data_IF_559092000045
#
_entry.id   IF_559092000045
#
_cell.length_a   1.000
_cell.length_b   1.000
_cell.length_c   1.000
_cell.angle_alpha   90.00
_cell.angle_beta   90.00
_cell.angle_gamma   90.00
#
_symmetry.space_group_name_H-M   'P 1'
#
loop_
_entity.id
_entity.type
_entity.pdbx_description
1 polymer ?
#
# COMPACT_ATOMS: atom_id res chain seq x y z
N UNK A 1 24.47 13.03 9.14
CA UNK A 1 23.50 11.70 9.10
C UNK A 1 22.65 12.07 10.53
N UNK A 2 21.28 10.85 10.02
CA UNK A 2 20.08 11.59 10.88
C UNK A 2 19.80 9.65 11.48
N UNK A 3 19.37 10.32 12.88
CA UNK A 3 18.99 8.48 14.08
C UNK A 3 17.59 9.10 13.76
N UNK A 4 16.31 8.54 14.10
CA UNK A 4 14.80 8.85 15.02
C UNK A 4 14.53 6.86 15.68
N UNK A 5 13.24 7.47 16.21
CA UNK A 5 12.49 6.67 16.44
C UNK A 5 11.59 7.01 16.40
N UNK A 6 10.26 6.24 15.84
CA UNK A 6 8.71 6.64 16.00
C UNK A 6 8.15 5.67 16.81
N UNK A 7 7.26 6.01 17.07
CA UNK A 7 5.96 5.26 17.66
C UNK A 7 4.83 5.37 17.31
N UNK A 8 3.59 4.98 16.83
CA UNK A 8 2.77 5.26 16.43
C UNK A 8 1.50 4.41 17.14
N UNK A 9 0.71 4.81 17.86
CA UNK A 9 -0.32 3.96 19.14
C UNK A 9 -1.73 4.76 18.90
N UNK A 10 -2.66 3.99 17.88
CA UNK A 10 -4.14 4.09 17.48
C UNK A 10 -5.01 3.40 18.75
N UNK A 11 -6.25 3.98 19.17
CA UNK A 11 -6.81 3.22 19.21
C UNK A 11 -8.18 3.73 19.18
N UNK A 12 -9.17 2.72 18.48
CA UNK A 12 -10.20 3.36 18.54
C UNK A 12 -11.67 2.56 19.28
N UNK A 13 -12.78 2.90 19.46
CA UNK A 13 -13.69 2.58 20.14
C UNK A 13 -14.84 2.51 19.14
N UNK A 14 -15.91 2.35 19.51
CA UNK A 14 -17.75 2.55 18.46
C UNK A 14 -18.49 2.02 18.82
N UNK A 15 -19.97 1.84 18.91
CA UNK A 15 -21.13 1.10 19.04
C UNK A 15 -21.73 1.58 18.18
N UNK A 16 -22.63 1.29 17.72
CA UNK A 16 -23.78 1.12 16.94
C UNK A 16 -25.53 0.62 17.40
N UNK A 17 -26.05 1.45 17.41
CA UNK A 17 -27.42 0.86 17.48
C UNK A 17 -28.63 0.98 16.54
N UNK A 18 -29.74 -0.04 16.16
CA UNK A 18 -30.37 0.65 14.99
C UNK A 18 -31.45 -0.10 15.51
N UNK A 19 -32.72 0.17 15.13
CA UNK A 19 -33.94 -0.11 15.26
C UNK A 19 -35.15 0.03 13.63
N UNK A 20 -35.64 -0.77 13.11
CA UNK A 20 -37.01 -0.51 12.90
C UNK A 20 -38.63 -0.80 13.39
N UNK A 21 -39.37 -0.50 12.25
CA UNK A 21 -40.53 -0.07 12.39
C UNK A 21 -41.03 0.86 13.39
N UNK A 22 -40.44 2.05 13.13
CA UNK A 22 -41.10 3.07 13.86
C UNK A 22 -42.56 3.60 13.28
N UNK A 23 -43.65 3.87 14.13
CA UNK A 23 -44.78 4.18 13.64
C UNK A 23 -45.04 5.38 12.56
N UNK A 24 -43.82 6.79 12.58
CA UNK A 24 -43.82 7.56 11.70
C UNK A 24 -42.63 7.88 11.25
N UNK A 25 -42.52 8.17 10.14
CA UNK A 25 -41.11 8.60 9.40
C UNK A 25 -40.32 9.97 10.22
N UNK A 26 -41.15 10.78 10.77
CA UNK A 26 -40.72 11.91 11.54
C UNK A 26 -40.18 11.05 13.00
N UNK A 27 -40.51 9.91 13.46
CA UNK A 27 -39.69 9.78 14.65
C UNK A 27 -38.93 8.85 14.63
N UNK A 28 -37.38 9.37 14.29
CA UNK A 28 -35.99 8.74 14.08
C UNK A 28 -35.68 8.26 15.04
N UNK A 29 -36.13 8.15 16.62
CA UNK A 29 -35.27 7.86 17.82
C UNK A 29 -35.24 6.53 17.90
N UNK A 30 -34.74 5.66 18.33
CA UNK A 30 -34.93 4.19 18.64
C UNK A 30 -35.41 3.64 19.61
N UNK A 31 -36.27 4.60 21.01
CA UNK A 31 -37.00 4.86 21.62
C UNK A 31 -38.59 4.13 20.78
N UNK A 32 -38.66 4.82 19.82
CA UNK A 32 -40.07 4.62 18.85
C UNK A 32 -39.75 3.06 18.02
N UNK A 33 -39.08 2.63 17.86
CA UNK A 33 -38.81 1.56 16.94
C UNK A 33 -39.76 0.46 17.85
N UNK A 34 -39.70 -0.56 17.00
CA UNK A 34 -40.17 -1.97 17.64
C UNK A 34 -39.72 -2.50 18.87
N UNK A 35 -40.35 -2.91 19.36
CA UNK A 35 -39.39 -3.58 20.77
C UNK A 35 -39.57 -5.52 20.27
N UNK A 36 -40.02 -5.73 19.44
CA UNK A 36 -39.83 -7.01 19.46
C UNK A 36 -38.37 -7.43 19.00
N UNK A 37 -38.18 -9.09 19.20
CA UNK A 37 -36.94 -9.79 19.30
C UNK A 37 -36.49 -9.66 18.00
N UNK A 38 -34.81 -8.94 17.97
CA UNK A 38 -34.34 -9.14 16.65
C UNK A 38 -34.34 -7.90 16.54
N UNK A 39 -35.28 -7.18 16.63
CA UNK A 39 -35.52 -5.41 15.50
C UNK A 39 -34.63 -4.55 15.95
N UNK A 40 -34.21 -4.35 17.25
CA UNK A 40 -33.17 -3.73 18.08
C UNK A 40 -31.71 -4.34 18.07
N UNK A 41 -30.74 -3.26 17.38
CA UNK A 41 -29.59 -4.34 17.54
C UNK A 41 -28.58 -3.26 17.74
N UNK A 42 -27.62 -3.93 18.68
CA UNK A 42 -26.91 -3.13 19.32
C UNK A 42 -25.60 -3.35 19.21
N UNK A 43 -24.62 -2.86 18.50
CA UNK A 43 -22.99 -3.60 18.30
C UNK A 43 -22.30 -2.44 18.78
N UNK A 44 -20.86 -2.95 19.67
CA UNK A 44 -19.81 -2.55 19.83
C UNK A 44 -18.77 -3.24 19.75
N UNK A 45 -17.28 -2.35 19.02
CA UNK A 45 -16.46 -2.52 19.03
C UNK A 45 -15.25 -1.97 19.92
N UNK A 46 -13.98 -2.10 19.83
CA UNK A 46 -12.60 -1.83 20.42
C UNK A 46 -11.41 -2.25 19.16
N UNK A 47 -10.47 -1.18 18.92
CA UNK A 47 -9.15 -1.43 17.73
C UNK A 47 -7.79 -0.91 18.75
N UNK A 48 -7.20 -1.75 18.52
CA UNK A 48 -5.57 -1.12 18.97
C UNK A 48 -4.78 -1.33 18.20
N UNK A 49 -4.21 -0.58 17.33
CA UNK A 49 -2.79 -1.19 16.62
C UNK A 49 -1.82 -0.16 16.78
N UNK A 50 -0.15 -0.67 16.77
CA UNK A 50 0.90 0.22 17.15
C UNK A 50 1.90 -0.17 16.30
N UNK A 51 2.49 0.69 15.75
CA UNK A 51 4.03 0.70 15.16
C UNK A 51 4.64 1.15 15.99
N UNK A 52 5.82 0.78 15.72
CA UNK A 52 7.57 0.89 16.74
C UNK A 52 8.24 1.03 15.24
N UNK A 53 8.80 2.21 15.34
CA UNK A 53 10.09 2.10 13.63
C UNK A 53 11.65 2.66 14.45
N UNK A 54 12.42 2.30 13.58
CA UNK A 54 13.99 2.49 14.14
C UNK A 54 13.96 2.80 12.28
N UNK A 55 15.28 4.52 12.81
CA UNK A 55 15.09 4.27 11.36
C UNK A 55 16.70 5.37 11.88
N UNK A 56 17.89 5.26 10.51
CA UNK A 56 18.58 5.94 10.11
C UNK A 56 18.82 6.28 8.68
N UNK A 57 19.64 7.49 8.32
CA UNK A 57 19.98 7.89 7.23
C UNK A 57 21.28 8.68 7.22
N UNK A 58 22.16 8.23 6.40
CA UNK A 58 23.40 9.05 5.89
C UNK A 58 23.75 9.57 4.95
N UNK A 59 23.58 11.09 4.54
CA UNK A 59 24.15 11.21 3.28
C UNK A 59 25.54 12.08 2.89
N UNK A 60 26.13 11.48 2.31
CA UNK A 60 27.46 12.05 1.61
C UNK A 60 27.48 13.08 0.56
N UNK A 61 28.29 13.95 0.55
CA UNK A 61 28.10 14.62 -0.63
C UNK A 61 29.89 15.07 -0.97
N UNK A 62 30.48 14.44 -1.65
CA UNK A 62 31.80 14.75 -2.26
C UNK A 62 32.35 16.12 -3.14
N UNK A 63 32.16 16.90 -2.87
CA UNK A 63 32.34 18.36 -4.17
C UNK A 63 31.26 18.57 -4.91
N UNK A 64 30.03 18.39 -4.09
CA UNK A 64 28.95 18.27 -5.01
C UNK A 64 28.94 17.78 -6.34
N UNK A 65 28.96 16.58 -6.35
CA UNK A 65 29.91 16.10 -7.43
C UNK A 65 29.53 14.46 -7.61
N UNK A 66 29.21 13.60 -6.66
CA UNK A 66 29.27 12.78 -6.03
C UNK A 66 28.25 12.63 -4.65
N UNK A 67 26.88 12.27 -5.33
CA UNK A 67 25.90 12.12 -4.14
C UNK A 67 25.48 10.71 -3.74
N UNK A 68 25.64 10.49 -2.14
CA UNK A 68 25.51 8.71 -2.09
C UNK A 68 24.79 9.38 -0.93
N UNK A 69 23.47 8.43 -0.68
CA UNK A 69 22.42 8.34 0.71
C UNK A 69 22.10 6.81 0.85
N UNK A 70 22.52 6.67 2.32
CA UNK A 70 22.16 5.51 2.70
C UNK A 70 20.90 6.21 4.01
N UNK A 71 19.73 4.79 3.98
CA UNK A 71 19.00 4.80 4.73
C UNK A 71 18.46 3.02 4.78
N UNK A 72 18.55 3.28 6.31
CA UNK A 72 17.98 1.63 6.93
C UNK A 72 16.65 2.36 8.12
N UNK A 73 15.83 1.43 7.90
CA UNK A 73 14.65 1.96 8.73
C UNK A 73 14.21 0.06 9.04
N UNK A 74 13.60 0.14 10.12
CA UNK A 74 13.14 -0.99 10.84
C UNK A 74 11.79 -0.74 11.44
N UNK A 75 10.61 -1.51 11.07
CA UNK A 75 9.71 -0.70 11.56
C UNK A 75 8.79 -2.31 12.22
N UNK A 76 8.02 -2.41 13.49
CA UNK A 76 7.42 -3.17 13.82
C UNK A 76 6.19 -3.09 14.51
N UNK A 77 5.19 -3.69 13.48
CA UNK A 77 3.44 -3.61 13.31
C UNK A 77 3.15 -4.70 14.45
N UNK A 78 2.11 -4.31 15.81
CA UNK A 78 1.43 -5.44 16.29
C UNK A 78 0.14 -6.09 15.95
N UNK A 79 0.34 -5.77 14.58
CA UNK A 79 -1.08 -6.79 13.91
C UNK A 79 -0.66 -8.40 13.08
N UNK A 80 0.84 -7.73 13.57
CA UNK A 80 1.31 -9.06 12.50
C UNK A 80 1.48 -10.10 13.09
N UNK A 81 2.34 -11.79 13.39
CA UNK A 81 2.29 -11.93 14.33
C UNK A 81 4.10 -11.61 14.86
N UNK A 82 4.37 -12.47 15.80
CA UNK A 82 5.61 -12.23 16.77
C UNK A 82 6.65 -12.44 15.84
N UNK A 83 6.66 -13.24 15.19
CA UNK A 83 7.38 -13.80 14.68
C UNK A 83 8.24 -12.61 12.81
N UNK A 84 7.07 -12.72 12.55
CA UNK A 84 6.53 -11.56 11.30
C UNK A 84 7.10 -9.93 11.69
N UNK A 85 6.56 -9.74 12.40
CA UNK A 85 6.12 -8.60 13.26
C UNK A 85 7.21 -7.50 12.43
N UNK A 86 8.28 -7.25 12.16
CA UNK A 86 9.32 -6.62 11.75
C UNK A 86 10.08 -7.04 10.58
N UNK A 87 9.91 -5.70 10.11
CA UNK A 87 10.50 -5.64 8.50
C UNK A 87 12.04 -4.56 8.57
N UNK A 88 12.24 -5.11 7.99
CA UNK A 88 13.64 -4.46 7.38
C UNK A 88 14.05 -3.52 6.07
N UNK A 89 13.92 -2.16 5.62
CA UNK A 89 14.01 -1.82 4.96
C UNK A 89 15.08 -0.98 4.03
N UNK A 90 16.02 -1.74 3.78
CA UNK A 90 17.34 -0.57 3.35
C UNK A 90 16.72 0.11 1.73
N UNK A 91 17.67 1.08 1.73
CA UNK A 91 17.71 1.64 0.72
C UNK A 91 18.89 2.58 0.21
N UNK A 92 19.26 2.30 -0.56
CA UNK A 92 20.47 3.26 -1.48
C UNK A 92 20.19 3.91 -2.23
N UNK A 93 20.85 5.10 -2.82
CA UNK A 93 21.05 6.27 -3.50
C UNK A 93 21.86 7.23 -4.08
N UNK A 94 22.37 7.15 -5.51
CA UNK A 94 23.02 7.53 -5.75
C UNK A 94 23.43 8.64 -6.25
N UNK A 95 24.13 9.57 -7.27
CA UNK A 95 24.28 10.50 -8.11
C UNK A 95 25.13 10.90 -8.35
N UNK A 96 25.65 11.09 -9.97
CA UNK A 96 26.94 12.27 -10.05
C UNK A 96 25.95 13.45 -11.11
N UNK A 97 26.72 14.44 -10.50
CA UNK A 97 26.84 15.54 -11.21
C UNK A 97 27.75 16.00 -12.49
N UNK A 98 27.77 15.52 -13.53
CA UNK A 98 28.17 15.32 -14.82
C UNK A 98 28.72 16.93 -14.95
N UNK A 99 27.72 18.20 -14.52
CA UNK A 99 28.28 19.36 -15.41
C UNK A 99 29.27 20.23 -14.87
N UNK A 100 29.52 19.36 -13.70
CA UNK A 100 30.90 19.92 -12.20
C UNK A 100 32.21 19.22 -12.82
N UNK A 101 31.95 18.01 -13.47
CA UNK A 101 33.28 18.01 -13.71
C UNK A 101 34.50 18.38 -14.78
N UNK A 102 35.51 18.59 -15.04
CA UNK A 102 36.44 19.97 -15.37
C UNK A 102 36.40 19.17 -17.10
N UNK A 103 36.05 18.17 -17.47
CA UNK A 103 35.98 17.40 -18.76
C UNK A 103 34.26 18.22 -19.28
N UNK A 104 33.87 18.43 -18.75
CA UNK A 104 32.69 19.28 -19.20
C UNK A 104 32.77 20.88 -19.65
N UNK A 105 33.41 21.17 -19.05
CA UNK A 105 33.67 22.78 -18.76
C UNK A 105 33.45 23.71 -20.68
N UNK A 106 33.83 22.59 -21.43
CA UNK A 106 33.72 22.67 -22.80
C UNK A 106 32.01 23.39 -22.88
N UNK A 107 31.38 22.39 -22.58
CA UNK A 107 30.13 22.26 -23.01
C UNK A 107 28.90 23.01 -22.18
N UNK A 108 29.90 23.77 -21.66
CA UNK A 108 29.21 24.66 -20.10
C UNK A 108 27.92 25.68 -20.56
N UNK A 109 28.36 26.07 -21.93
CA UNK A 109 27.56 27.25 -22.39
C UNK A 109 26.30 26.55 -23.20
N UNK A 110 25.97 25.29 -23.30
CA UNK A 110 24.90 24.79 -24.14
C UNK A 110 24.33 23.71 -22.75
N UNK A 111 25.37 23.13 -22.30
CA UNK A 111 24.57 22.17 -21.01
C UNK A 111 24.85 22.66 -19.81
N UNK A 112 24.24 23.45 -19.02
CA UNK A 112 24.44 24.32 -17.38
C UNK A 112 24.02 23.21 -16.17
N UNK A 113 23.92 22.42 -17.08
CA UNK A 113 23.56 21.39 -15.69
C UNK A 113 23.10 19.81 -16.39
N UNK A 114 23.70 18.59 -15.37
CA UNK A 114 23.66 17.25 -16.22
C UNK A 114 23.82 16.57 -14.91
N UNK A 115 23.37 15.64 -14.27
CA UNK A 115 22.67 14.50 -13.46
C UNK A 115 22.33 13.22 -13.49
N UNK A 116 23.15 12.21 -13.41
CA UNK A 116 22.61 11.04 -13.98
C UNK A 116 22.59 10.35 -12.10
N UNK A 117 21.52 10.07 -11.75
CA UNK A 117 21.02 8.85 -10.34
C UNK A 117 20.47 7.84 -10.21
N UNK A 118 20.93 7.17 -9.77
CA UNK A 118 20.18 5.68 -9.98
C UNK A 118 20.07 5.19 -8.25
N UNK A 119 18.95 4.56 -7.66
CA UNK A 119 18.30 4.68 -6.44
C UNK A 119 17.75 2.72 -6.55
N UNK A 120 17.88 2.23 -5.47
CA UNK A 120 17.44 0.91 -5.34
C UNK A 120 17.31 0.93 -3.77
N UNK A 121 15.89 0.25 -3.13
CA UNK A 121 15.27 0.19 -2.18
C UNK A 121 14.31 -0.38 -2.02
N UNK A 122 14.17 -0.97 -0.61
CA UNK A 122 13.08 -2.01 -0.41
C UNK A 122 12.15 -1.07 0.73
N UNK A 123 10.35 -1.34 0.62
CA UNK A 123 9.24 -0.48 1.32
C UNK A 123 8.42 -1.60 1.61
N UNK A 124 8.23 -1.73 3.10
CA UNK A 124 6.92 -2.61 3.56
C UNK A 124 5.25 -1.83 3.70
N UNK A 125 4.66 -2.76 2.81
CA UNK A 125 3.52 -2.45 3.14
C UNK A 125 2.27 -3.63 4.31
N UNK A 126 1.40 -3.22 4.88
CA UNK A 126 0.59 -3.82 5.79
C UNK A 126 -0.94 -3.28 5.60
N UNK A 127 -0.88 -2.09 5.07
CA UNK A 127 -2.49 -1.80 4.46
C UNK A 127 -3.39 -2.11 4.04
N UNK A 128 -3.05 -3.36 2.94
CA UNK A 128 -3.52 -3.75 2.31
C UNK A 128 -3.65 -3.15 0.64
N UNK A 129 -5.58 -3.58 0.55
CA UNK A 129 -6.19 -2.99 -0.81
C UNK A 129 -7.33 -1.79 -0.29
N UNK A 130 -7.20 -0.78 -0.97
CA UNK A 130 -7.93 0.22 -0.51
C UNK A 130 -9.21 -0.07 -1.64
N UNK A 131 -10.47 0.14 -1.35
CA UNK A 131 -11.57 0.70 -2.71
C UNK A 131 -11.66 2.06 -2.55
N UNK A 132 -12.48 2.87 -3.61
CA UNK A 132 -12.40 4.06 -4.04
C UNK A 132 -13.11 4.92 -2.96
N UNK A 133 -13.67 4.19 -1.85
CA UNK A 133 -14.24 5.17 -0.60
C UNK A 133 -13.32 4.55 0.59
N UNK A 134 -12.06 4.25 0.58
CA UNK A 134 -11.39 4.28 1.89
C UNK A 134 -11.03 2.79 2.43
N UNK A 135 -12.22 2.21 2.10
CA UNK A 135 -11.98 0.34 2.77
C UNK A 135 -11.50 -0.42 2.45
N UNK A 136 -10.91 -1.07 3.66
CA UNK A 136 -10.10 -1.99 2.94
C UNK A 136 -11.12 -3.34 2.30
N UNK A 137 -10.44 -3.79 1.32
CA UNK A 137 -10.89 -5.23 0.35
C UNK A 137 -10.18 -5.97 0.48
N UNK A 138 -9.07 -5.92 0.50
CA UNK A 138 -7.91 -6.91 0.90
C UNK A 138 -7.05 -6.20 1.48
N UNK A 139 -7.02 -7.11 2.81
CA UNK A 139 -5.64 -6.66 3.65
C UNK A 139 -5.91 -7.06 5.40
N UNK A 140 -4.73 -6.47 5.94
CA UNK A 140 -4.05 -7.13 7.49
C UNK A 140 -5.54 -6.36 7.94
N UNK A 141 -6.48 -7.04 8.68
CA UNK A 141 -7.23 -6.60 9.79
C UNK A 141 -6.86 -7.24 11.10
N UNK A 142 -7.41 -6.40 12.11
CA UNK A 142 -7.31 -7.16 13.58
C UNK A 142 -7.02 -8.17 14.11
N UNK A 143 -7.60 -8.87 13.33
CA UNK A 143 -8.06 -10.34 13.65
C UNK A 143 -7.58 -11.42 12.67
N UNK A 144 -6.76 -10.77 11.59
CA UNK A 144 -6.18 -11.73 10.63
C UNK A 144 -5.29 -13.04 11.02
N UNK A 145 -4.72 -12.53 11.78
CA UNK A 145 -3.45 -13.28 12.50
C UNK A 145 -4.05 -14.55 13.46
N UNK A 146 -5.17 -13.95 14.31
CA UNK A 146 -5.91 -14.97 15.03
C UNK A 146 -6.97 -15.54 15.16
N UNK A 147 -7.24 -14.97 13.68
CA UNK A 147 -8.60 -15.96 13.05
C UNK A 147 -9.59 -14.97 13.65
N UNK A 148 -10.92 -15.24 13.63
CA UNK A 148 -12.21 -14.44 14.17
C UNK A 148 -13.44 -15.83 14.37
N UNK A 149 -14.44 -15.46 15.23
CA UNK A 149 -15.21 -16.36 15.85
C UNK A 149 -16.53 -15.32 15.33
N UNK A 150 -17.30 -15.58 15.02
CA UNK A 150 -18.89 -14.92 15.30
C UNK A 150 -20.27 -15.79 15.34
N UNK A 151 -21.40 -15.09 15.97
CA UNK A 151 -22.70 -15.52 16.10
C UNK A 151 -23.22 -16.33 14.44
N UNK A 152 -23.61 -17.62 15.07
CA UNK A 152 -24.01 -17.88 13.69
C UNK A 152 -25.59 -17.44 13.82
N UNK A 153 -25.75 -16.76 12.20
CA UNK A 153 -27.65 -16.80 12.04
C UNK A 153 -27.95 -17.36 11.26
N UNK A 154 -29.25 -16.86 10.94
CA UNK A 154 -30.10 -17.53 9.80
C UNK A 154 -29.94 -16.72 8.56
N UNK A 155 -30.28 -17.29 7.33
CA UNK A 155 -30.07 -16.16 6.24
C UNK A 155 -31.18 -14.67 6.34
N UNK A 156 -32.29 -14.83 7.64
CA UNK A 156 -33.40 -13.42 7.74
C UNK A 156 -32.12 -12.95 8.95
N UNK A 157 -30.74 -12.83 9.34
CA UNK A 157 -29.60 -12.38 10.36
C UNK A 157 -29.94 -12.98 11.90
N UNK A 158 -31.36 -13.90 11.84
CA UNK A 158 -31.22 -13.94 13.23
C UNK A 158 -30.65 -14.84 13.66
N UNK A 159 -30.56 -14.72 14.94
CA UNK A 159 -29.34 -15.64 15.84
C UNK A 159 -29.89 -16.83 15.61
N UNK A 160 -29.53 -18.02 15.59
CA UNK A 160 -30.00 -19.15 15.11
C UNK A 160 -30.17 -20.37 16.50
N UNK A 161 -31.07 -20.23 17.26
CA UNK A 161 -31.46 -20.96 18.19
C UNK A 161 -30.83 -22.24 18.80
N UNK A 162 -29.88 -22.44 19.62
CA UNK A 162 -28.85 -23.55 20.04
C UNK A 162 -29.52 -24.27 20.74
N UNK A 163 -28.98 -25.75 21.00
CA UNK A 163 -29.09 -26.52 21.84
C UNK A 163 -28.42 -25.94 23.00
N UNK A 164 -29.33 -26.17 23.99
CA UNK A 164 -29.34 -25.92 25.86
C UNK A 164 -29.26 -24.33 25.54
N UNK A 165 -29.65 -23.79 25.27
CA UNK A 165 -29.88 -22.25 25.39
C UNK A 165 -28.70 -21.19 25.31
N UNK A 166 -27.35 -21.62 24.79
CA UNK A 166 -26.08 -21.08 24.28
C UNK A 166 -26.22 -20.49 22.99
N UNK A 167 -25.93 -19.49 22.59
CA UNK A 167 -25.69 -19.04 21.53
C UNK A 167 -24.57 -19.31 20.19
N UNK A 168 -24.72 -20.50 19.30
CA UNK A 168 -23.50 -21.15 18.58
C UNK A 168 -22.79 -20.33 18.18
N UNK A 169 -21.63 -20.31 17.96
CA UNK A 169 -20.10 -19.71 17.53
C UNK A 169 -19.88 -20.44 16.18
N UNK A 170 -19.26 -19.51 15.03
CA UNK A 170 -19.12 -20.37 13.82
C UNK A 170 -17.63 -19.57 13.51
N UNK A 171 -16.88 -20.49 12.99
CA UNK A 171 -15.52 -19.32 12.50
C UNK A 171 -16.10 -18.33 10.97
N UNK A 172 -16.33 -17.15 11.59
CA UNK A 172 -15.67 -16.62 10.39
C UNK A 172 -14.23 -16.29 9.60
N UNK A 173 -13.13 -16.67 10.35
CA UNK A 173 -12.11 -16.17 9.76
C UNK A 173 -11.16 -17.03 10.10
N UNK A 174 -10.34 -18.14 9.11
CA UNK A 174 -9.01 -18.67 9.87
C UNK A 174 -8.10 -17.76 10.42
N UNK A 175 -7.16 -18.50 11.30
CA UNK A 175 -5.79 -18.06 11.59
C UNK A 175 -4.80 -17.95 10.53
N UNK A 176 -4.12 -17.12 10.53
CA UNK A 176 -2.84 -16.85 9.86
C UNK A 176 -1.65 -16.72 9.83
N UNK A 177 -0.96 -17.31 11.26
CA UNK A 177 0.02 -17.09 12.18
C UNK A 177 1.53 -16.63 11.15
N UNK A 178 1.37 -16.87 9.61
CA UNK A 178 2.43 -16.87 8.72
C UNK A 178 2.11 -15.50 8.07
N UNK A 179 1.41 -14.60 8.20
CA UNK A 179 1.45 -13.15 8.18
C UNK A 179 2.37 -12.31 7.76
N UNK A 180 3.17 -11.76 7.45
CA UNK A 180 4.18 -10.97 7.16
C UNK A 180 3.77 -9.51 6.12
N UNK A 181 4.75 -8.60 6.21
CA UNK A 181 5.05 -7.31 5.39
C UNK A 181 4.67 -7.99 3.87
N UNK A 182 4.12 -7.12 3.08
CA UNK A 182 4.51 -7.15 2.18
C UNK A 182 5.97 -5.78 1.39
N UNK A 183 6.60 -6.83 0.79
CA UNK A 183 8.11 -6.16 0.23
C UNK A 183 7.86 -5.68 -1.16
N UNK A 184 7.89 -4.10 -1.43
CA UNK A 184 8.41 -3.64 -2.77
C UNK A 184 9.64 -3.03 -2.66
N UNK A 185 10.53 -3.68 -4.02
CA UNK A 185 11.66 -3.63 -4.24
C UNK A 185 12.15 -2.94 -5.51
N UNK A 186 12.40 -1.43 -5.44
CA UNK A 186 12.01 -0.45 -6.50
C UNK A 186 13.87 -0.13 -6.67
N UNK A 187 14.22 -0.52 -8.31
CA UNK A 187 15.31 0.05 -8.44
C UNK A 187 14.66 0.81 -9.87
N UNK A 188 15.02 2.19 -9.77
CA UNK A 188 15.11 3.83 -10.37
C UNK A 188 16.41 4.06 -10.73
N UNK A 189 16.17 4.49 -12.20
CA UNK A 189 17.36 5.45 -12.66
C UNK A 189 17.23 6.60 -13.74
N UNK A 190 18.18 7.47 -13.87
CA UNK A 190 17.46 8.19 -14.74
C UNK A 190 18.51 9.26 -14.78
N UNK A 191 18.16 10.20 -15.69
CA UNK A 191 19.17 11.64 -15.46
C UNK A 191 18.24 13.25 -15.65
N UNK A 192 18.94 13.96 -15.13
CA UNK A 192 18.48 15.42 -14.98
C UNK A 192 19.15 16.18 -16.21
N UNK A 193 18.97 17.12 -16.79
CA UNK A 193 19.73 18.13 -17.98
C UNK A 193 19.30 19.19 -18.07
N UNK A 194 19.65 20.44 -17.84
CA UNK A 194 19.19 21.90 -18.11
C UNK A 194 20.09 22.14 -19.48
N UNK A 195 19.76 22.89 -20.07
CA UNK A 195 20.24 23.48 -21.81
C UNK A 195 20.20 25.12 -21.21
N UNK A 196 20.81 25.79 -22.18
CA UNK A 196 21.30 27.04 -22.31
C UNK A 196 20.20 27.97 -21.00
N UNK A 197 21.54 27.77 -19.85
CA UNK A 197 21.08 28.34 -18.79
C UNK A 197 19.75 28.47 -17.97
N UNK A 198 19.75 26.94 -18.12
CA UNK A 198 18.07 26.42 -17.93
C UNK A 198 17.12 26.36 -18.22
N UNK A 199 17.25 27.49 -19.51
CA UNK A 199 16.11 27.41 -20.35
C UNK A 199 15.32 25.99 -20.55
N UNK A 200 15.84 25.16 -21.13
CA UNK A 200 15.15 23.97 -20.89
C UNK A 200 15.67 22.73 -20.03
N UNK A 201 15.07 22.01 -19.69
CA UNK A 201 14.82 21.26 -18.30
C UNK A 201 14.02 20.19 -18.78
N UNK A 202 15.34 18.65 -18.88
CA UNK A 202 14.61 17.41 -18.88
C UNK A 202 14.90 17.11 -17.65
N UNK A 203 14.23 16.02 -17.49
CA UNK A 203 14.03 14.93 -16.45
C UNK A 203 13.66 13.40 -16.75
N UNK A 204 13.86 12.61 -16.59
CA UNK A 204 13.80 11.21 -17.62
C UNK A 204 13.97 10.12 -16.27
N UNK A 205 13.15 9.55 -15.80
CA UNK A 205 13.30 8.18 -14.86
C UNK A 205 12.59 7.37 -15.33
N UNK A 206 13.20 5.88 -15.39
CA UNK A 206 13.19 4.93 -15.39
C UNK A 206 13.27 4.31 -14.08
N UNK A 207 11.66 3.35 -13.70
CA UNK A 207 11.59 2.33 -12.90
C UNK A 207 11.15 1.03 -12.95
N UNK A 208 11.31 0.13 -11.93
CA UNK A 208 11.15 -1.13 -12.27
C UNK A 208 10.80 -1.48 -10.71
N UNK A 209 9.66 -1.85 -10.13
CA UNK A 209 8.97 -2.30 -9.05
C UNK A 209 8.74 -3.88 -8.66
N UNK A 210 8.97 -4.42 -7.76
CA UNK A 210 8.76 -5.93 -8.00
C UNK A 210 8.06 -5.99 -6.31
N UNK A 211 6.98 -5.77 -6.30
CA UNK A 211 6.22 -6.38 -5.07
C UNK A 211 6.07 -8.00 -4.61
N UNK A 212 6.63 -8.96 -3.52
CA UNK A 212 6.48 -9.77 -3.22
C UNK A 212 5.28 -9.39 -1.94
N UNK A 213 5.55 -10.96 -1.94
CA UNK A 213 4.33 -10.86 -0.11
C UNK A 213 3.08 -10.36 -0.24
N UNK A 214 2.77 -10.03 -1.93
CA UNK A 214 1.50 -9.57 -1.52
C UNK A 214 0.32 -10.38 -1.38
N UNK A 215 -0.78 -9.15 -0.15
CA UNK A 215 -1.99 -9.89 0.38
C UNK A 215 -2.97 -10.15 -0.67
N UNK A 216 -3.18 -11.77 -0.84
CA UNK A 216 -3.88 -12.27 -1.85
C UNK A 216 -4.85 -13.29 -0.76
N UNK A 217 -6.20 -13.44 -1.68
CA UNK A 217 -7.42 -14.08 -0.64
C UNK A 217 -6.98 -15.44 -1.61
N UNK A 218 -7.10 -16.71 -0.79
CA UNK A 218 -6.89 -17.97 -1.43
C UNK A 218 -8.67 -18.34 -0.86
N UNK A 219 -9.59 -18.83 -2.27
CA UNK A 219 -10.65 -19.19 -2.37
C UNK A 219 -11.17 -20.98 -1.71
N UNK A 220 -11.17 -20.93 -0.76
CA UNK A 220 -11.37 -22.24 -0.13
C UNK A 220 -12.48 -23.21 -0.47
N UNK A 221 -12.44 -24.10 -0.21
CA UNK A 221 -13.90 -25.46 -1.03
C UNK A 221 -15.00 -24.88 -0.02
N UNK A 222 -16.13 -24.65 -0.15
CA UNK A 222 -17.30 -24.94 0.66
C UNK A 222 -17.51 -25.85 1.77
N UNK A 223 -16.99 -26.93 1.38
CA UNK A 223 -17.28 -27.86 3.05
C UNK A 223 -16.22 -27.15 4.22
N UNK A 224 -15.37 -26.37 3.72
CA UNK A 224 -14.46 -25.97 4.71
C UNK A 224 -14.88 -25.03 5.78
N UNK A 225 -16.30 -24.94 5.34
CA UNK A 225 -17.13 -23.89 6.55
C UNK A 225 -16.65 -22.04 6.47
N UNK A 226 -15.68 -21.89 5.70
CA UNK A 226 -14.93 -20.68 5.30
C UNK A 226 -14.55 -20.16 3.63
N UNK A 227 -15.19 -18.98 3.22
CA UNK A 227 -15.09 -19.06 2.09
C UNK A 227 -13.54 -18.67 1.28
N UNK A 228 -12.68 -17.99 2.43
CA UNK A 228 -11.70 -17.48 1.88
C UNK A 228 -10.41 -17.71 3.01
N UNK A 229 -9.69 -17.20 2.53
CA UNK A 229 -8.24 -17.31 3.63
C UNK A 229 -7.19 -16.04 3.30
N UNK A 230 -7.12 -15.33 3.57
CA UNK A 230 -5.52 -14.04 3.23
C UNK A 230 -4.29 -15.13 3.80
N UNK A 231 -3.73 -14.98 2.28
CA UNK A 231 -2.10 -14.84 2.69
C UNK A 231 -1.19 -13.85 1.77
N UNK A 232 -0.09 -13.95 2.06
CA UNK A 232 1.16 -13.65 1.48
C UNK A 232 1.51 -14.65 0.04
N UNK A 233 0.48 -15.02 -0.87
CA UNK A 233 1.01 -15.18 -2.39
C UNK A 233 1.01 -14.53 -3.46
N UNK A 234 0.92 -13.38 -3.57
CA UNK A 234 0.58 -12.46 -4.82
C UNK A 234 2.19 -11.93 -4.95
N UNK A 235 2.83 -11.67 -6.03
CA UNK A 235 3.72 -11.37 -6.79
C UNK A 235 3.20 -10.78 -8.21
N UNK A 236 3.49 -9.27 -8.14
CA UNK A 236 3.30 -7.95 -9.08
C UNK A 236 4.77 -7.67 -9.51
N UNK A 237 4.99 -7.01 -10.61
CA UNK A 237 5.65 -6.35 -11.51
C UNK A 237 5.51 -5.44 -11.98
N UNK A 238 5.74 -4.04 -11.93
CA UNK A 238 5.57 -2.39 -12.52
C UNK A 238 6.72 -2.59 -13.12
N UNK A 239 6.63 -1.50 -14.10
CA UNK A 239 8.07 -1.13 -15.14
C UNK A 239 7.39 0.07 -16.12
N UNK A 240 8.01 1.55 -15.41
CA UNK A 240 7.76 2.19 -16.58
C UNK A 240 8.96 3.39 -16.80
N UNK A 241 8.44 3.79 -17.35
CA UNK A 241 9.07 5.46 -17.38
C UNK A 241 8.67 6.48 -17.74
N UNK A 242 9.46 8.01 -16.89
CA UNK A 242 8.35 8.85 -17.05
C UNK A 242 9.39 10.28 -17.60
N UNK A 243 8.76 10.75 -18.08
CA UNK A 243 9.42 12.26 -18.69
C UNK A 243 8.78 13.48 -18.75
N UNK A 244 9.74 14.62 -18.29
CA UNK A 244 9.44 15.75 -17.66
C UNK A 244 9.98 16.54 -18.50
N UNK A 245 9.84 18.14 -19.28
CA UNK A 245 10.20 18.26 -20.35
C UNK A 245 9.69 20.43 -19.82
N UNK A 246 10.72 20.93 -19.38
CA UNK A 246 10.04 22.43 -19.24
C UNK A 246 11.02 22.88 -19.76
N UNK A 247 10.16 24.27 -20.12
CA UNK A 247 10.76 25.23 -21.22
C UNK A 247 10.54 26.46 -21.13
N UNK A 248 11.42 27.42 -20.32
CA UNK A 248 10.93 28.87 -20.16
C UNK A 248 11.54 29.66 -21.23
N UNK A 249 10.20 29.87 -21.90
CA UNK A 249 10.39 30.45 -23.40
C UNK A 249 10.58 31.80 -23.53
N UNK A 250 10.20 32.36 -22.44
CA UNK A 250 10.26 33.87 -21.96
C UNK A 250 10.18 34.26 -21.03
N UNK A 251 11.81 35.07 -20.14
CA UNK A 251 11.87 35.21 -19.47
C UNK A 251 12.84 36.98 -18.91
N UNK A 252 11.66 38.02 -18.76
CA UNK A 252 12.31 39.41 -18.96
C UNK A 252 11.97 40.24 -18.00
N UNK A 253 12.20 41.13 -17.46
CA UNK A 253 11.82 41.99 -16.39
C UNK A 253 10.48 41.73 -15.99
N UNK A 254 9.41 41.74 -17.12
CA UNK A 254 8.25 42.31 -16.42
C UNK A 254 7.22 40.77 -16.96
N UNK A 255 8.13 39.97 -17.72
CA UNK A 255 7.10 38.57 -18.00
C UNK A 255 8.09 37.37 -18.09
N UNK A 256 7.19 36.56 -17.68
CA UNK A 256 7.69 35.18 -17.49
C UNK A 256 6.98 34.28 -18.36
N UNK A 257 6.87 33.52 -19.13
CA UNK A 257 6.38 32.32 -19.57
C UNK A 257 7.03 30.60 -19.86
N UNK A 258 6.43 29.98 -18.86
CA UNK A 258 7.03 28.72 -19.06
C UNK A 258 6.22 27.91 -19.53
N UNK A 259 6.71 26.70 -20.16
CA UNK A 259 5.74 25.32 -20.53
C UNK A 259 6.49 24.33 -20.05
N UNK A 260 5.18 23.78 -19.51
CA UNK A 260 6.13 22.27 -19.05
C UNK A 260 5.01 21.17 -19.45
N UNK A 261 5.61 20.17 -19.83
CA UNK A 261 4.84 18.52 -20.02
C UNK A 261 5.38 17.65 -19.79
N UNK A 262 4.39 16.68 -19.24
CA UNK A 262 5.06 15.59 -18.79
C UNK A 262 4.58 14.44 -19.60
N UNK A 263 4.98 12.88 -19.45
CA UNK A 263 4.63 12.01 -20.03
C UNK A 263 4.98 10.59 -19.08
N UNK A 264 3.89 9.88 -18.70
CA UNK A 264 4.57 9.03 -18.63
C UNK A 264 4.07 7.42 -18.87
N UNK A 265 4.95 6.27 -19.09
CA UNK A 265 4.66 4.84 -20.12
C UNK A 265 4.93 3.73 -18.66
N UNK A 266 3.82 3.33 -18.05
CA UNK A 266 3.49 1.86 -17.02
C UNK A 266 3.54 0.80 -17.70
N UNK A 267 3.74 -0.16 -17.44
CA UNK A 267 3.90 -1.67 -17.86
C UNK A 267 3.47 -2.38 -16.28
N UNK A 268 2.38 -2.98 -16.15
CA UNK A 268 2.14 -4.22 -15.09
C UNK A 268 2.28 -5.71 -15.22
N UNK A 269 2.28 -6.45 -14.51
CA UNK A 269 2.76 -7.63 -15.38
C UNK A 269 2.26 -8.77 -13.72
N UNK A 270 1.73 -9.36 -13.41
CA UNK A 270 1.28 -10.20 -12.26
C UNK A 270 2.38 -12.01 -12.80
N UNK A 271 3.37 -12.25 -11.37
CA UNK A 271 4.67 -12.73 -11.31
C UNK A 271 4.19 -14.13 -10.98
N UNK A 272 3.31 -14.02 -9.91
CA UNK A 272 2.63 -15.25 -9.22
C UNK A 272 1.37 -14.75 -8.61
N UNK A 273 0.26 -15.95 -8.58
CA UNK A 273 -0.88 -16.08 -7.84
C UNK A 273 -0.67 -17.04 -6.94
N UNK A 274 -1.75 -17.37 -5.86
CA UNK A 274 -1.88 -18.33 -5.39
C UNK A 274 -2.75 -19.26 -6.75
N UNK A 275 -2.07 -20.51 -6.04
CA UNK A 275 -2.85 -21.63 -7.44
C UNK A 275 -1.54 -21.05 -9.04
N UNK A 276 -0.72 -20.60 -8.58
CA UNK A 276 -0.02 -19.94 -10.08
C UNK A 276 -1.42 -19.86 -11.35
N UNK A 277 -2.61 -18.79 -10.72
CA UNK A 277 -3.53 -18.24 -11.23
C UNK A 277 -4.71 -19.71 -12.47
N UNK A 278 -4.66 -20.89 -11.17
CA UNK A 278 -5.06 -22.04 -11.86
C UNK A 278 -6.86 -21.64 -11.73
N UNK A 279 -7.74 -21.70 -12.76
CA UNK A 279 -9.35 -21.26 -12.77
C UNK A 279 -10.34 -21.46 -11.80
N UNK A 280 -9.52 -22.67 -10.57
CA UNK A 280 -10.65 -22.69 -9.54
C UNK A 280 -10.17 -22.25 -8.69
N UNK A 281 -9.66 -20.88 -8.79
CA UNK A 281 -9.40 -19.96 -7.34
C UNK A 281 -10.37 -18.81 -7.89
N UNK A 282 -10.22 -17.40 -7.12
CA UNK A 282 -11.11 -16.41 -7.09
C UNK A 282 -10.38 -14.90 -8.84
N UNK A 283 -9.19 -15.62 -8.62
CA UNK A 283 -9.07 -15.15 -10.32
C UNK A 283 -9.54 -15.31 -11.50
N UNK A 284 -10.18 -16.80 -11.31
CA UNK A 284 -11.10 -16.66 -12.44
C UNK A 284 -12.14 -16.10 -12.81
N UNK A 285 -12.97 -15.70 -11.86
CA UNK A 285 -14.06 -14.62 -12.19
C UNK A 285 -13.52 -13.15 -12.62
N UNK A 286 -12.27 -12.72 -12.90
CA UNK A 286 -11.88 -11.85 -13.65
C UNK A 286 -10.60 -12.51 -14.41
N UNK A 287 -10.45 -13.34 -14.77
CA UNK A 287 -9.87 -13.92 -16.01
C UNK A 287 -8.10 -13.04 -15.95
N UNK A 288 -7.33 -13.46 -14.49
CA UNK A 288 -6.65 -12.50 -14.16
C UNK A 288 -5.42 -14.32 -13.98
N UNK A 289 -4.45 -13.98 -14.73
CA UNK A 289 -3.55 -15.31 -14.25
C UNK A 289 -2.00 -14.46 -14.57
N UNK A 290 -1.17 -15.62 -14.04
CA UNK A 290 0.25 -15.22 -13.74
C UNK A 290 0.59 -14.82 -15.65
N UNK A 291 1.55 -14.22 -15.88
CA UNK A 291 2.00 -13.55 -16.64
C UNK A 291 1.01 -12.72 -17.63
N UNK A 292 -0.09 -12.19 -17.32
CA UNK A 292 -1.39 -11.04 -17.41
C UNK A 292 -0.34 -9.81 -17.31
N UNK A 293 -1.55 -8.83 -17.90
CA UNK A 293 -0.88 -7.36 -17.45
C UNK A 293 -2.26 -7.47 -16.63
N UNK A 294 -1.73 -6.18 -15.54
CA UNK A 294 -3.46 -6.03 -15.05
C UNK A 294 -3.95 -5.01 -15.70
N UNK A 295 -5.21 -4.96 -15.47
CA UNK A 295 -6.30 -4.23 -16.36
C UNK A 295 -6.61 -2.89 -15.43
#
# INVERSE_FOLDING_TARGET
AMVGVEYYDSYKKGFSASGYGSPLSDFQDLNYTSTAAGVRQIDSWHYRQRILSFFGRVNYDYKSKYLLSLVLRRDGYSKLPKDNRWGTFPGISAGWVLSRENFMESCSNVLSYAKIRASYGANGNVSGVLDANGNVVTGLDYYTVQGSYGIMKDKDGKIVPNYNGKVPLMINDLPNPTMRWEKSYTFETGFDIGFLNNKYILNFTYYNRHTQDKFAEITLPSHSGVSSFLSNNGEVQNQGMELELTANVLRTKDWKFTVSMNTAYNKNKIISLPYNGLPNNMQDAYQVYTGRKLA
#
